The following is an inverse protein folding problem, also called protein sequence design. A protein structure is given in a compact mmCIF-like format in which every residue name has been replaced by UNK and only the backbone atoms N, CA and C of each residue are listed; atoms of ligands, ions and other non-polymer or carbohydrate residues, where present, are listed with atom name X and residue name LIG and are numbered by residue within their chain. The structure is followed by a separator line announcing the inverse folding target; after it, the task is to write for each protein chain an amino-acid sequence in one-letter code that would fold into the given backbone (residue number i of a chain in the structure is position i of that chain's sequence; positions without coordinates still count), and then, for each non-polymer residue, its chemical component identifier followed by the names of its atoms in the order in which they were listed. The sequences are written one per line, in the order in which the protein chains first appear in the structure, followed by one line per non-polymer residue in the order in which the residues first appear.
data_IF_433394837870
#
_entry.id   IF_433394837870
#
_cell.length_a   1.000
_cell.length_b   1.000
_cell.length_c   1.000
_cell.angle_alpha   90.00
_cell.angle_beta   90.00
_cell.angle_gamma   90.00
#
_symmetry.space_group_name_H-M   'P 1'
#
loop_
_entity.id
_entity.type
_entity.pdbx_description
1 polymer ?
#
# COMPACT_ATOMS: atom_id res chain seq x y z
N UNK A 1 -49.18 5.24 8.30
CA UNK A 1 -48.34 5.54 9.70
C UNK A 1 -46.92 5.14 9.40
N UNK A 2 -46.98 4.29 8.60
CA UNK A 2 -45.34 3.55 8.05
C UNK A 2 -44.53 4.53 7.19
N UNK A 3 -45.24 5.04 6.40
CA UNK A 3 -44.60 5.62 5.19
C UNK A 3 -44.31 7.06 5.72
N UNK A 4 -45.02 7.83 6.12
CA UNK A 4 -44.53 9.10 7.32
C UNK A 4 -43.22 8.37 7.90
N UNK A 5 -42.96 7.25 8.64
CA UNK A 5 -41.63 7.26 9.59
C UNK A 5 -40.78 7.20 8.33
N UNK A 6 -40.98 6.33 7.45
CA UNK A 6 -39.48 5.71 6.66
C UNK A 6 -38.93 7.35 5.85
N UNK A 7 -40.28 8.58 5.65
CA UNK A 7 -39.53 9.59 5.68
C UNK A 7 -39.29 10.60 6.40
N UNK A 8 -39.63 10.20 7.37
CA UNK A 8 -38.58 11.12 8.66
C UNK A 8 -37.62 10.80 9.04
N UNK A 9 -37.52 9.27 8.90
CA UNK A 9 -35.81 8.63 8.99
C UNK A 9 -35.18 8.82 7.99
N UNK A 10 -35.42 8.70 6.25
CA UNK A 10 -34.90 9.39 5.46
C UNK A 10 -34.70 11.07 5.72
N UNK A 11 -35.30 11.87 6.29
CA UNK A 11 -35.20 13.22 6.34
C UNK A 11 -34.16 13.11 7.39
N UNK A 12 -33.93 12.13 8.86
CA UNK A 12 -33.14 12.61 9.73
C UNK A 12 -31.53 12.12 9.24
N UNK A 13 -31.63 11.08 7.96
CA UNK A 13 -29.93 10.31 7.96
C UNK A 13 -29.52 11.22 6.69
N UNK A 14 -30.55 12.53 6.07
CA UNK A 14 -29.83 13.00 5.37
C UNK A 14 -29.16 14.51 5.86
N UNK A 15 -30.17 14.41 7.09
CA UNK A 15 -29.67 15.97 7.95
C UNK A 15 -28.48 15.66 9.01
N UNK A 16 -28.37 14.56 8.88
CA UNK A 16 -26.98 14.01 9.32
C UNK A 16 -25.65 14.18 8.74
N UNK A 17 -26.02 13.53 7.43
CA UNK A 17 -24.76 14.12 6.35
C UNK A 17 -24.40 15.44 5.99
N UNK A 18 -25.39 16.35 6.33
CA UNK A 18 -25.30 18.32 6.00
C UNK A 18 -24.34 18.65 7.60
N UNK A 19 -24.75 18.10 8.50
CA UNK A 19 -23.61 18.46 9.54
C UNK A 19 -22.48 18.57 9.43
N UNK A 20 -22.06 19.89 9.42
CA UNK A 20 -20.20 20.45 9.63
C UNK A 20 -19.72 19.84 10.48
N UNK A 21 -18.95 18.77 9.80
CA UNK A 21 -17.86 18.17 11.24
C UNK A 21 -16.40 19.19 10.98
N UNK A 22 -16.53 19.36 11.89
CA UNK A 22 -15.04 20.31 12.01
C UNK A 22 -13.69 19.31 11.53
N UNK A 23 -13.85 19.22 10.20
CA UNK A 23 -12.41 18.62 9.09
C UNK A 23 -11.32 19.36 10.15
N UNK A 24 -10.80 19.03 10.41
CA UNK A 24 -9.41 18.99 10.59
C UNK A 24 -8.42 17.82 9.90
N UNK A 25 -8.23 19.05 8.89
CA UNK A 25 -7.25 19.29 7.74
C UNK A 25 -5.57 18.61 8.20
N UNK A 26 -5.29 17.55 9.25
CA UNK A 26 -3.92 17.28 9.55
C UNK A 26 -3.55 16.84 7.96
N UNK A 27 -2.46 17.24 7.75
CA UNK A 27 -1.21 16.35 6.81
C UNK A 27 -0.78 15.65 7.52
N UNK A 28 -1.16 14.29 7.25
CA UNK A 28 -1.08 13.08 8.12
C UNK A 28 0.19 12.33 6.63
N UNK A 29 1.32 12.79 6.88
CA UNK A 29 2.31 12.34 5.81
C UNK A 29 2.08 10.86 6.52
N UNK A 30 1.77 10.06 5.31
CA UNK A 30 1.51 8.78 5.47
C UNK A 30 2.63 7.60 4.38
N UNK A 31 3.57 6.91 5.44
CA UNK A 31 4.99 6.66 5.37
C UNK A 31 4.98 5.73 4.28
N UNK A 32 3.83 4.94 3.77
CA UNK A 32 3.85 3.80 2.80
C UNK A 32 2.89 4.13 1.40
N UNK A 33 3.27 5.62 0.74
CA UNK A 33 2.85 6.15 0.03
C UNK A 33 2.64 5.37 -1.30
N UNK A 34 3.83 4.47 -1.54
CA UNK A 34 3.73 3.19 -2.93
C UNK A 34 2.82 2.38 -2.92
N UNK A 35 2.32 2.22 -1.84
CA UNK A 35 1.14 0.76 -1.52
C UNK A 35 0.08 1.92 -2.34
N UNK A 36 -0.41 3.02 -2.50
CA UNK A 36 -1.48 3.67 -3.17
C UNK A 36 -1.52 4.09 -4.56
N UNK A 37 -0.70 3.50 -4.84
CA UNK A 37 -0.13 4.00 -6.96
C UNK A 37 -0.88 3.06 -7.59
N UNK A 38 -1.25 1.63 -7.01
CA UNK A 38 -2.49 1.07 -7.16
C UNK A 38 -1.54 0.01 -8.32
N UNK A 39 -2.11 -1.50 -7.98
CA UNK A 39 -1.45 -2.66 -9.08
C UNK A 39 -2.43 -3.34 -9.86
N UNK A 40 -2.16 -3.65 -11.06
CA UNK A 40 -2.41 -4.04 -12.18
C UNK A 40 -3.35 -3.19 -13.07
N UNK A 41 -3.40 -3.41 -14.59
CA UNK A 41 -3.81 -2.75 -15.51
C UNK A 41 -5.49 -2.22 -15.34
N UNK A 42 -6.58 -3.52 -14.91
CA UNK A 42 -7.89 -2.98 -14.88
C UNK A 42 -7.79 -2.02 -13.45
N UNK A 43 -7.35 -2.06 -12.32
CA UNK A 43 -7.75 -1.25 -11.50
C UNK A 43 -7.22 0.15 -11.61
N UNK A 44 -5.86 0.11 -12.11
CA UNK A 44 -5.42 1.68 -12.94
C UNK A 44 -6.33 1.94 -13.64
N UNK A 45 -7.11 1.49 -14.35
CA UNK A 45 -8.03 2.08 -15.75
C UNK A 45 -9.24 2.39 -14.79
N UNK A 46 -9.84 1.48 -14.01
CA UNK A 46 -10.83 1.94 -13.13
C UNK A 46 -10.78 3.34 -11.99
N UNK A 47 -9.67 3.93 -12.25
CA UNK A 47 -9.45 4.56 -10.98
C UNK A 47 -9.09 4.23 -10.06
N UNK A 48 -8.53 3.09 -9.45
CA UNK A 48 -8.36 2.19 -8.62
C UNK A 48 -10.08 2.01 -7.47
N UNK A 49 -11.04 1.71 -8.31
CA UNK A 49 -12.31 1.58 -7.68
C UNK A 49 -12.46 0.10 -7.90
N UNK A 50 -11.38 -0.83 -7.24
CA UNK A 50 -11.70 -2.17 -7.50
C UNK A 50 -11.82 -3.07 -6.24
N UNK A 51 -12.31 -2.20 -5.08
CA UNK A 51 -12.72 -3.25 -3.76
C UNK A 51 -13.20 -4.13 -3.52
N UNK A 52 -14.73 -3.53 -4.30
CA UNK A 52 -15.74 -4.76 -5.00
C UNK A 52 -15.44 -5.64 -6.13
N UNK A 53 -15.08 -5.13 -6.85
CA UNK A 53 -14.80 -5.84 -7.94
C UNK A 53 -13.79 -7.10 -8.12
N UNK A 54 -13.20 -7.45 -7.04
CA UNK A 54 -11.51 -7.69 -7.58
C UNK A 54 -11.87 -9.08 -7.31
N UNK A 55 -11.31 -10.03 -8.11
CA UNK A 55 -12.02 -11.40 -8.09
C UNK A 55 -10.69 -12.52 -8.62
N UNK A 56 -9.03 -12.05 -8.91
CA UNK A 56 -7.94 -12.29 -8.75
C UNK A 56 -7.39 -12.56 -7.72
N UNK A 57 -5.79 -12.87 -8.70
CA UNK A 57 -4.54 -12.70 -7.91
C UNK A 57 -4.12 -11.24 -7.38
N UNK A 58 -4.71 -10.32 -7.69
CA UNK A 58 -4.90 -9.23 -7.83
C UNK A 58 -5.36 -8.44 -6.34
N UNK A 59 -6.53 -9.38 -5.90
CA UNK A 59 -7.24 -9.15 -4.98
C UNK A 59 -6.28 -9.22 -3.51
N UNK A 60 -5.01 -9.90 -3.38
CA UNK A 60 -4.43 -9.50 -2.18
C UNK A 60 -3.97 -8.49 -1.50
N UNK A 61 -4.26 -6.94 -3.06
CA UNK A 61 -3.69 -5.63 -2.75
C UNK A 61 -4.85 -5.20 -2.68
N UNK A 62 -6.22 -5.29 -3.35
CA UNK A 62 -7.24 -4.30 -3.19
C UNK A 62 -8.27 -4.72 -2.34
N UNK A 63 -8.17 -6.19 -2.05
CA UNK A 63 -9.32 -6.49 -1.10
C UNK A 63 -8.73 -7.97 -0.97
N UNK A 64 -8.68 -8.73 -0.06
CA UNK A 64 -8.60 -9.83 0.68
C UNK A 64 -9.24 -11.00 0.24
N UNK A 65 -10.52 -10.10 0.43
CA UNK A 65 -11.55 -10.79 0.51
C UNK A 65 -12.38 -11.61 -1.25
N UNK A 66 -11.36 -10.71 -2.12
CA UNK A 66 -11.65 -10.92 -3.39
C UNK A 66 -11.31 -12.21 -3.97
N UNK A 67 -9.86 -12.63 -3.07
CA UNK A 67 -9.33 -14.10 -3.41
C UNK A 67 -9.80 -15.01 -3.33
N UNK A 68 -11.40 -15.05 -2.69
CA UNK A 68 -12.18 -16.16 -2.98
C UNK A 68 -12.98 -16.15 -4.39
N UNK A 69 -12.64 -15.35 -5.21
CA UNK A 69 -13.26 -15.26 -6.62
C UNK A 69 -12.47 -16.32 -7.50
N UNK A 70 -10.75 -16.60 -7.13
CA UNK A 70 -10.02 -17.62 -7.95
C UNK A 70 -10.70 -19.37 -7.21
N UNK A 71 -11.01 -19.76 -8.57
CA UNK A 71 -11.33 -21.26 -8.66
C UNK A 71 -10.42 -21.98 -9.10
N UNK A 72 -10.21 -23.24 -8.68
CA UNK A 72 -10.16 -24.82 -9.23
C UNK A 72 -8.63 -24.56 -9.45
N UNK A 73 -7.87 -23.52 -10.10
CA UNK A 73 -6.82 -23.66 -10.27
C UNK A 73 -6.39 -22.17 -9.66
N UNK A 74 -4.47 -22.51 -9.39
CA UNK A 74 -3.77 -21.02 -9.48
C UNK A 74 -3.95 -20.10 -10.21
N UNK A 75 -3.90 -18.60 -9.83
CA UNK A 75 -3.73 -17.69 -10.27
C UNK A 75 -2.93 -16.50 -10.14
N UNK A 76 -2.32 -16.09 -11.42
CA UNK A 76 -1.04 -15.49 -11.11
C UNK A 76 -1.48 -13.96 -11.86
N UNK A 77 -0.80 -12.93 -10.95
CA UNK A 77 -0.86 -11.64 -11.70
C UNK A 77 0.47 -10.73 -11.64
N UNK A 78 1.03 -10.34 -12.81
CA UNK A 78 2.33 -9.75 -12.54
C UNK A 78 2.40 -8.51 -13.61
N UNK A 79 2.78 -7.27 -13.15
CA UNK A 79 2.49 -5.89 -13.73
C UNK A 79 4.42 -5.28 -13.81
N UNK A 80 4.33 -5.44 -14.45
CA UNK A 80 5.44 -3.92 -14.85
C UNK A 80 5.09 -2.02 -15.09
N UNK A 81 5.25 -1.42 -14.46
CA UNK A 81 4.88 0.37 -14.99
C UNK A 81 6.17 1.07 -14.84
N UNK A 82 6.51 1.96 -15.66
CA UNK A 82 7.85 2.86 -15.46
C UNK A 82 6.87 4.28 -15.54
N UNK A 83 7.43 5.25 -14.28
CA UNK A 83 7.11 5.90 -14.30
C UNK A 83 7.90 7.49 -14.70
N UNK A 84 7.85 8.36 -14.78
CA UNK A 84 8.15 9.32 -15.16
C UNK A 84 9.97 8.98 -16.57
N UNK A 85 9.19 8.56 -17.50
CA UNK A 85 9.92 8.19 -18.24
C UNK A 85 10.92 7.07 -17.83
N UNK A 86 10.69 6.53 -17.60
CA UNK A 86 11.52 5.32 -16.66
C UNK A 86 12.53 5.45 -15.23
N UNK A 87 12.35 6.98 -15.00
CA UNK A 87 13.03 6.99 -13.69
C UNK A 87 12.54 6.12 -12.64
N UNK A 88 11.28 6.32 -12.29
CA UNK A 88 10.79 5.41 -11.21
C UNK A 88 10.17 3.85 -12.15
N UNK A 89 10.25 2.55 -11.21
CA UNK A 89 10.07 1.40 -11.39
C UNK A 89 8.98 0.88 -10.74
N UNK A 90 7.80 0.72 -10.80
CA UNK A 90 6.99 -0.68 -9.95
C UNK A 90 6.77 -1.80 -10.76
N UNK A 91 6.92 -2.37 -9.92
CA UNK A 91 6.68 -4.00 -10.07
C UNK A 91 5.71 -4.76 -9.27
N UNK A 92 5.10 -5.34 -10.22
CA UNK A 92 3.99 -6.49 -8.77
C UNK A 92 3.80 -7.74 -9.33
N UNK A 93 3.77 -8.32 -8.46
CA UNK A 93 3.64 -9.69 -8.37
C UNK A 93 2.74 -10.73 -7.70
N UNK A 94 2.08 -11.16 -8.40
CA UNK A 94 0.90 -11.92 -6.75
C UNK A 94 0.58 -13.76 -7.21
N UNK A 95 0.21 -14.23 -6.20
CA UNK A 95 -0.20 -15.67 -6.49
C UNK A 95 -1.24 -16.03 -5.31
N UNK A 96 -2.50 -16.41 -5.96
CA UNK A 96 -3.78 -17.10 -5.43
C UNK A 96 -3.82 -18.29 -5.92
N UNK A 97 -4.07 -19.45 -4.80
CA UNK A 97 -3.95 -20.88 -4.65
C UNK A 97 -5.28 -20.84 -3.54
N UNK A 98 -6.48 -21.41 -4.66
CA UNK A 98 -7.77 -21.99 -4.09
C UNK A 98 -7.63 -23.68 -2.83
N UNK A 99 -7.73 -23.46 -1.82
CA UNK A 99 -7.89 -24.66 -1.52
C UNK A 99 -9.11 -25.30 -0.72
N UNK A 100 -9.56 -26.32 0.15
CA UNK A 100 -10.37 -26.65 0.41
C UNK A 100 -11.72 -26.43 -0.27
N UNK A 101 -11.64 -27.10 -1.55
CA UNK A 101 -12.52 -27.63 -2.34
C UNK A 101 -13.02 -25.50 -2.56
N UNK A 102 -12.37 -24.64 -2.43
CA UNK A 102 -12.58 -23.37 -3.41
C UNK A 102 -13.46 -22.24 -2.20
N UNK A 103 -13.34 -23.30 -0.92
CA UNK A 103 -13.89 -22.15 0.15
C UNK A 103 -13.03 -21.05 0.96
N UNK A 104 -11.87 -21.35 1.10
CA UNK A 104 -10.59 -20.72 1.07
C UNK A 104 -9.92 -20.34 0.39
N UNK A 105 -8.76 -19.20 0.00
CA UNK A 105 -7.83 -19.35 -0.57
C UNK A 105 -6.68 -18.58 0.02
N UNK A 106 -5.46 -18.57 -0.26
CA UNK A 106 -4.05 -18.15 0.37
C UNK A 106 -3.42 -17.60 -1.23
N UNK A 107 -3.38 -16.52 -0.52
CA UNK A 107 -3.05 -15.27 -1.28
C UNK A 107 -1.12 -15.04 -1.09
N UNK A 108 -0.65 -14.15 -1.73
CA UNK A 108 1.13 -13.57 -1.89
C UNK A 108 1.04 -12.42 -2.87
N UNK A 109 1.58 -11.69 -2.17
CA UNK A 109 1.66 -10.52 -3.38
C UNK A 109 2.90 -9.93 -2.81
N UNK A 110 3.48 -9.67 -3.92
CA UNK A 110 4.93 -8.70 -3.99
C UNK A 110 4.95 -7.08 -4.82
N UNK A 111 5.38 -6.59 -3.98
CA UNK A 111 5.20 -5.10 -4.71
C UNK A 111 6.83 -4.40 -4.35
N UNK A 112 6.86 -3.93 -5.19
CA UNK A 112 8.53 -2.98 -5.68
C UNK A 112 8.20 -1.66 -6.37
N UNK A 113 8.55 -0.55 -5.46
CA UNK A 113 8.76 0.80 -5.85
C UNK A 113 10.22 1.18 -6.28
N UNK A 114 10.92 1.56 -6.97
CA UNK A 114 12.57 1.81 -6.88
C UNK A 114 12.66 2.74 -7.98
N UNK A 115 13.31 3.75 -7.50
CA UNK A 115 14.02 4.87 -8.51
C UNK A 115 15.93 4.56 -8.21
N UNK A 116 16.16 4.56 -9.63
CA UNK A 116 17.33 4.14 -9.98
C UNK A 116 18.42 5.70 -10.08
N UNK A 117 19.88 5.11 -10.21
CA UNK A 117 20.11 6.54 -10.76
C UNK A 117 20.15 7.86 -10.19
N UNK A 118 19.84 8.23 -8.79
CA UNK A 118 19.56 9.28 -7.78
C UNK A 118 21.41 9.58 -7.44
N UNK A 119 21.61 10.93 -8.20
CA UNK A 119 22.80 11.64 -7.81
C UNK A 119 23.22 12.15 -6.56
N UNK A 120 24.27 11.54 -5.60
CA UNK A 120 24.90 11.78 -4.29
C UNK A 120 25.96 12.84 -4.92
N UNK A 121 25.36 13.82 -4.11
CA UNK A 121 25.85 15.13 -4.31
C UNK A 121 26.95 15.47 -3.00
N UNK A 122 26.66 14.45 -2.35
CA UNK A 122 27.23 14.97 -0.48
C UNK A 122 29.23 15.08 -0.63
N UNK A 123 29.50 15.18 -1.62
CA UNK A 123 30.94 15.46 -1.92
C UNK A 123 31.41 15.91 -3.37
N UNK A 124 30.34 16.47 -3.53
CA UNK A 124 30.49 17.74 -4.88
C UNK A 124 31.26 18.80 -4.17
N UNK A 125 31.25 19.19 -3.38
CA UNK A 125 32.19 20.96 -2.89
C UNK A 125 33.41 20.16 -2.25
N UNK A 126 34.75 20.41 -2.88
CA UNK A 126 36.05 20.12 -2.28
C UNK A 126 36.13 20.83 -0.37
N UNK A 127 36.89 21.01 -0.06
CA UNK A 127 36.93 21.52 1.34
C UNK A 127 38.17 22.70 0.69
N UNK A 128 38.35 23.06 -0.06
CA UNK A 128 38.85 24.33 -0.96
C UNK A 128 37.59 25.70 -1.57
N UNK A 129 36.33 24.65 -1.62
CA UNK A 129 35.06 25.45 -1.97
C UNK A 129 34.98 25.18 -3.78
N UNK A 130 35.97 24.54 -4.20
CA UNK A 130 35.88 24.07 -5.63
C UNK A 130 34.59 23.07 -5.54
N UNK A 131 34.45 22.99 -6.95
CA UNK A 131 32.70 21.80 -7.57
C UNK A 131 33.73 20.94 -8.52
N UNK A 132 33.50 19.52 -7.73
CA UNK A 132 34.31 18.49 -8.30
C UNK A 132 33.03 17.59 -9.02
N UNK A 133 32.60 17.29 -9.71
CA UNK A 133 31.69 16.93 -10.49
C UNK A 133 31.90 15.22 -10.38
N UNK A 134 33.25 14.82 -10.40
CA UNK A 134 33.73 13.31 -10.31
C UNK A 134 33.63 12.89 -9.00
N UNK A 135 32.80 13.95 -8.05
CA UNK A 135 32.63 13.04 -6.83
C UNK A 135 31.37 12.54 -6.87
N UNK A 136 30.28 12.87 -7.90
CA UNK A 136 29.09 12.61 -7.73
C UNK A 136 28.97 10.89 -8.01
N UNK A 137 28.05 10.62 -7.28
CA UNK A 137 28.39 8.46 -7.34
C UNK A 137 26.39 8.77 -6.83
N UNK A 138 26.39 7.33 -8.11
CA UNK A 138 25.01 7.50 -8.17
C UNK A 138 24.44 5.86 -7.32
N UNK A 139 23.56 6.45 -6.43
CA UNK A 139 22.77 5.46 -5.54
C UNK A 139 20.94 4.83 -5.82
N UNK A 140 20.53 3.82 -5.79
CA UNK A 140 18.95 4.02 -5.76
C UNK A 140 18.66 3.65 -4.43
N UNK A 141 16.99 4.01 -4.37
CA UNK A 141 16.08 3.72 -3.75
C UNK A 141 14.93 2.71 -3.54
N UNK A 142 14.77 1.97 -3.20
CA UNK A 142 13.36 0.71 -3.65
C UNK A 142 12.82 0.41 -2.25
N UNK A 143 11.47 0.65 -2.58
CA UNK A 143 10.89 0.26 -1.11
C UNK A 143 10.00 -1.40 -1.79
N UNK A 144 9.77 -2.30 -1.16
CA UNK A 144 9.22 -3.76 -0.87
C UNK A 144 8.21 -3.83 -0.02
N UNK A 145 6.96 -4.45 -0.59
CA UNK A 145 6.01 -4.77 0.20
C UNK A 145 5.61 -6.14 -0.04
N UNK A 146 5.61 -7.22 1.08
CA UNK A 146 5.25 -8.10 1.07
C UNK A 146 3.73 -8.60 1.65
N UNK A 147 2.92 -9.02 0.93
CA UNK A 147 1.57 -9.47 1.60
C UNK A 147 1.19 -10.76 1.68
N UNK A 148 0.56 -11.32 2.64
CA UNK A 148 0.44 -12.83 2.71
C UNK A 148 -1.07 -12.63 3.05
N UNK A 149 -2.08 -13.21 2.29
CA UNK A 149 -3.04 -13.11 2.36
C UNK A 149 -4.23 -14.28 2.32
N UNK A 150 -4.83 -14.02 3.59
CA UNK A 150 -5.99 -15.45 4.01
C UNK A 150 -7.28 -14.96 3.33
N UNK A 151 -8.09 -15.60 2.31
CA UNK A 151 -9.71 -15.54 2.39
C UNK A 151 -10.20 -16.47 2.39
N UNK A 152 -11.94 -16.09 3.05
CA UNK A 152 -12.46 -17.06 3.49
C UNK A 152 -13.63 -16.71 2.84
N UNK A 153 -14.75 -18.23 1.73
CA UNK A 153 -16.44 -17.77 2.20
C UNK A 153 -16.96 -17.85 2.98
N UNK A 154 -17.58 -16.82 3.45
CA UNK A 154 -18.37 -17.28 4.82
C UNK A 154 -20.03 -18.16 4.31
N UNK A 155 -20.40 -17.29 3.38
CA UNK A 155 -21.40 -17.76 2.50
C UNK A 155 -21.51 -17.43 1.27
N UNK A 156 -21.94 -18.95 0.53
CA UNK A 156 -21.89 -19.58 -1.06
C UNK A 156 -23.47 -19.55 -1.38
N UNK A 157 -24.24 -19.15 -1.50
CA UNK A 157 -25.47 -19.29 -1.95
C UNK A 157 -25.66 -18.74 -3.50
N UNK A 158 -27.03 -19.14 -4.23
CA UNK A 158 -26.98 -18.13 -5.56
C UNK A 158 -27.21 -16.95 -5.45
N UNK A 159 -27.88 -16.64 -4.77
CA UNK A 159 -28.84 -15.46 -4.58
C UNK A 159 -28.12 -14.17 -3.47
N UNK A 160 -26.86 -14.98 -2.95
CA UNK A 160 -25.81 -14.13 -2.06
C UNK A 160 -24.68 -14.82 -1.27
N UNK A 161 -23.32 -14.51 -1.85
CA UNK A 161 -21.89 -14.62 -1.83
C UNK A 161 -21.33 -13.71 -0.47
N UNK A 162 -21.46 -13.88 0.84
CA UNK A 162 -20.01 -13.57 1.44
C UNK A 162 -18.57 -13.70 1.35
N UNK A 163 -17.85 -13.31 1.53
CA UNK A 163 -16.37 -13.32 1.70
C UNK A 163 -15.73 -12.42 2.56
N UNK A 164 -14.65 -12.93 3.24
CA UNK A 164 -13.78 -12.34 3.93
C UNK A 164 -12.43 -12.58 3.66
N UNK A 165 -11.52 -11.66 4.53
CA UNK A 165 -10.28 -11.65 3.95
C UNK A 165 -9.24 -10.99 4.90
N UNK A 166 -7.89 -11.41 4.97
CA UNK A 166 -7.05 -10.47 5.86
C UNK A 166 -5.76 -10.55 5.04
N UNK A 167 -5.03 -9.45 5.32
CA UNK A 167 -3.30 -9.47 4.77
C UNK A 167 -2.77 -9.38 6.23
N UNK A 168 -1.05 -10.30 5.95
CA UNK A 168 -0.55 -9.51 6.89
C UNK A 168 0.79 -9.10 6.29
N UNK A 169 1.60 -7.61 6.24
CA UNK A 169 1.74 -6.92 5.12
C UNK A 169 3.41 -6.79 5.91
N UNK A 170 4.57 -7.01 5.43
CA UNK A 170 5.76 -6.65 5.51
C UNK A 170 6.12 -6.04 4.50
N UNK A 171 6.77 -4.44 4.86
CA UNK A 171 7.46 -3.81 4.41
C UNK A 171 8.90 -3.64 4.48
N UNK A 172 9.60 -3.40 3.65
CA UNK A 172 11.32 -3.21 4.12
C UNK A 172 11.50 -1.70 2.85
N UNK A 173 12.80 -0.66 3.11
CA UNK A 173 12.58 0.05 2.44
C UNK A 173 14.15 0.36 2.65
N UNK A 174 14.60 0.39 1.38
CA UNK A 174 16.66 1.40 1.36
C UNK A 174 16.75 1.81 0.51
N UNK A 175 17.27 2.93 0.71
CA UNK A 175 17.74 3.91 0.36
C UNK A 175 18.90 3.82 0.13
N UNK A 176 19.88 3.85 -0.83
CA UNK A 176 21.22 3.34 -0.94
C UNK A 176 22.08 2.80 0.42
N UNK A 177 23.02 3.01 0.45
CA UNK A 177 23.57 2.23 2.10
C UNK A 177 23.51 3.10 3.23
N UNK A 178 22.84 4.47 3.02
CA UNK A 178 22.56 5.57 4.63
C UNK A 178 21.56 5.45 4.87
N UNK A 179 20.57 4.53 4.82
CA UNK A 179 19.18 4.06 5.53
C UNK A 179 18.18 2.82 5.16
N UNK A 180 18.26 1.82 6.04
CA UNK A 180 16.73 1.37 5.30
C UNK A 180 15.58 0.76 6.39
N UNK A 181 14.51 0.88 6.55
CA UNK A 181 13.54 0.36 7.08
C UNK A 181 12.77 -0.40 7.20
N UNK A 182 11.74 -1.33 8.25
CA UNK A 182 11.24 -2.66 8.21
C UNK A 182 10.09 -1.78 9.01
N UNK A 183 8.61 -2.59 8.34
CA UNK A 183 7.73 -2.14 8.82
C UNK A 183 6.35 -3.42 8.95
N UNK A 184 5.44 -3.40 9.56
CA UNK A 184 4.47 -3.89 9.61
C UNK A 184 3.24 -3.84 9.83
N UNK A 185 1.98 -4.62 9.26
CA UNK A 185 0.85 -4.06 9.31
C UNK A 185 -0.05 -5.04 8.95
N UNK A 186 -1.38 -5.05 9.02
CA UNK A 186 -2.36 -5.85 9.44
C UNK A 186 -3.86 -4.94 8.03
N UNK A 187 -4.34 -5.90 7.26
CA UNK A 187 -5.36 -5.41 6.90
C UNK A 187 -6.39 -6.03 6.43
N UNK A 188 -8.01 -5.75 6.78
CA UNK A 188 -9.11 -6.89 6.90
C UNK A 188 -10.08 -6.26 5.18
N UNK A 189 -10.81 -7.01 4.76
CA UNK A 189 -11.44 -7.10 3.56
C UNK A 189 -13.06 -7.94 3.82
N UNK A 190 -13.62 -7.23 3.25
CA UNK A 190 -15.10 -7.59 2.79
C UNK A 190 -15.48 -7.76 1.62
N UNK A 191 -16.26 -8.78 0.97
CA UNK A 191 -17.01 -8.83 -0.23
C UNK A 191 -18.36 -9.04 -0.26
N UNK A 192 -19.33 -8.57 -0.45
CA UNK A 192 -20.87 -8.76 -0.30
C UNK A 192 -21.10 -8.82 -1.96
N UNK A 193 -21.47 -10.00 -2.17
CA UNK A 193 -22.77 -10.20 -3.41
C UNK A 193 -24.10 -10.60 -3.57
N UNK A 194 -25.03 -9.97 -4.36
CA UNK A 194 -26.53 -10.24 -3.88
C UNK A 194 -27.00 -10.26 -5.24
N UNK A 195 -27.46 -10.45 -6.52
CA UNK A 195 -27.77 -10.59 -7.47
C UNK A 195 -26.39 -9.71 -8.44
N UNK A 196 -27.24 -8.52 -8.54
CA UNK A 196 -26.64 -7.91 -9.54
C UNK A 196 -25.47 -6.61 -8.88
N UNK A 197 -25.86 -6.81 -7.29
CA UNK A 197 -25.28 -5.70 -6.50
C UNK A 197 -24.27 -6.19 -6.05
N UNK A 198 -23.05 -5.58 -6.01
CA UNK A 198 -21.41 -5.99 -5.60
C UNK A 198 -21.23 -4.73 -4.68
N UNK A 199 -20.60 -4.91 -3.24
CA UNK A 199 -20.30 -4.45 -2.31
C UNK A 199 -18.86 -4.61 -1.62
N UNK A 200 -18.35 -3.89 -1.21
CA UNK A 200 -16.87 -3.79 -0.61
C UNK A 200 -16.22 -3.17 0.27
N UNK A 201 -15.32 -4.00 1.60
CA UNK A 201 -15.38 -2.76 2.28
C UNK A 201 -13.90 -3.35 2.68
N UNK A 202 -12.75 -2.58 2.59
CA UNK A 202 -11.80 -2.65 2.96
C UNK A 202 -11.10 -1.80 4.07
N UNK A 203 -10.19 -2.44 5.07
CA UNK A 203 -9.65 -1.29 6.26
C UNK A 203 -8.18 -1.77 6.25
N UNK A 204 -7.55 -0.56 5.81
CA UNK A 204 -6.21 -1.25 5.81
C UNK A 204 -5.50 -0.36 6.93
N UNK A 205 -4.37 -0.64 7.40
CA UNK A 205 -3.49 -0.63 8.42
C UNK A 205 -4.05 -0.39 9.71
N UNK A 206 -4.81 -1.31 9.81
CA UNK A 206 -5.99 -1.29 10.92
C UNK A 206 -5.09 -1.99 11.93
N UNK A 207 -4.03 -1.82 12.66
CA UNK A 207 -3.07 -1.96 13.71
C UNK A 207 -1.94 -1.12 13.63
N UNK A 208 -2.45 -0.24 12.66
CA UNK A 208 -0.95 0.78 12.46
C UNK A 208 -0.13 0.44 11.88
N UNK A 209 0.43 0.75 11.06
CA UNK A 209 1.81 0.14 9.92
C UNK A 209 2.98 1.37 10.66
N UNK A 210 4.09 0.49 11.18
CA UNK A 210 4.62 1.22 11.66
C UNK A 210 6.08 0.87 10.64
N UNK A 211 7.02 1.78 10.34
CA UNK A 211 8.27 1.93 9.84
C UNK A 211 9.30 2.04 10.64
N UNK A 212 10.36 1.29 11.44
CA UNK A 212 11.21 1.37 12.26
C UNK A 212 12.52 1.53 10.99
N UNK A 213 13.16 2.95 11.29
CA UNK A 213 14.13 3.78 10.38
C UNK A 213 15.62 2.98 10.93
N UNK A 214 16.59 2.63 10.16
CA UNK A 214 18.22 3.07 11.13
C UNK A 214 18.57 3.46 9.32
N UNK A 215 19.77 3.95 10.29
CA UNK A 215 20.78 4.99 9.33
C UNK A 215 21.69 4.88 9.46
N UNK A 216 22.70 4.44 8.84
CA UNK A 216 24.13 4.38 8.44
C UNK A 216 25.09 5.44 7.38
N UNK A 217 25.34 6.30 8.62
CA UNK A 217 26.42 7.22 7.83
C UNK A 217 28.12 6.51 7.91
N UNK A 218 28.83 6.71 7.20
CA UNK A 218 30.20 6.86 7.23
C UNK A 218 31.09 7.70 7.77
N UNK A 219 31.76 8.39 8.40
CA UNK A 219 33.13 9.31 9.31
C UNK A 219 33.06 10.41 8.51
N UNK A 220 33.24 10.20 7.21
CA UNK A 220 32.84 11.50 6.11
C UNK A 220 31.83 12.32 5.84
N UNK A 221 30.83 10.89 6.33
CA UNK A 221 29.88 11.69 5.53
C UNK A 221 28.93 12.38 6.38
N UNK A 222 29.26 12.06 7.85
CA UNK A 222 29.04 12.18 9.23
C UNK A 222 29.29 14.06 9.13
N UNK A 223 30.79 13.96 8.46
CA UNK A 223 31.36 15.18 9.00
C UNK A 223 31.23 15.84 8.15
N UNK A 224 30.65 15.84 6.52
CA UNK A 224 30.45 16.61 6.17
C UNK A 224 28.59 17.42 6.39
N UNK A 225 28.08 16.37 6.78
CA UNK A 225 26.47 16.79 7.15
C UNK A 225 26.54 18.02 8.81
N UNK A 226 27.55 17.45 8.75
CA UNK A 226 27.95 18.34 10.45
C UNK A 226 28.09 20.11 9.85
N UNK A 227 29.40 19.67 9.06
CA UNK A 227 29.85 21.35 8.51
C UNK A 227 28.95 21.87 7.44
N UNK A 228 27.65 20.94 7.27
CA UNK A 228 27.00 21.71 6.38
C UNK A 228 25.54 22.26 7.13
N UNK A 229 25.83 21.78 8.66
CA UNK A 229 24.66 22.09 9.55
C UNK A 229 23.40 21.19 9.50
N UNK A 230 23.27 19.73 9.17
CA UNK A 230 22.38 19.48 9.23
C UNK A 230 22.34 18.22 9.93
N UNK A 231 21.08 18.28 10.36
CA UNK A 231 21.00 16.78 11.31
C UNK A 231 21.13 15.83 10.92
N UNK A 232 22.21 14.86 11.69
CA UNK A 232 22.02 13.13 11.50
C UNK A 232 21.18 12.56 12.06
N UNK A 233 20.38 11.80 11.52
CA UNK A 233 19.31 11.26 11.73
C UNK A 233 20.17 9.81 12.71
N UNK A 234 19.72 9.60 13.90
CA UNK A 234 20.16 8.21 14.03
C UNK A 234 19.36 6.92 13.77
N UNK A 235 17.40 7.15 14.45
CA UNK A 235 16.61 6.46 14.37
C UNK A 235 15.45 7.05 14.21
N UNK A 236 14.50 6.51 13.75
CA UNK A 236 13.08 7.10 13.74
C UNK A 236 12.12 6.03 13.54
N UNK A 237 10.86 6.17 13.83
CA UNK A 237 9.60 5.39 13.85
C UNK A 237 8.56 6.27 12.90
N UNK A 238 8.17 5.93 11.80
CA UNK A 238 7.43 5.94 11.20
C UNK A 238 5.99 5.40 11.23
N UNK A 239 4.80 6.39 11.84
CA UNK A 239 3.43 5.63 11.47
C UNK A 239 2.17 5.62 10.87
N UNK A 240 1.29 4.62 9.79
CA UNK A 240 0.81 4.85 9.07
C UNK A 240 -1.04 4.66 9.75
N UNK A 241 -1.51 5.75 10.07
CA UNK A 241 -2.82 5.71 10.67
C UNK A 241 -3.91 4.96 9.76
N UNK A 242 -4.96 3.76 10.27
CA UNK A 242 -5.70 3.06 9.67
C UNK A 242 -6.62 3.74 8.91
N UNK A 243 -7.08 3.17 7.76
CA UNK A 243 -7.70 3.64 6.34
C UNK A 243 -8.62 2.81 6.02
#
# INVERSE_FOLDING_TARGET
NQENMKKSLAAFFLIGLLLPGKSYSQFRKYSNEFLNIGAGARGLAMGNAQVASVNDASAGYWNPAGLTGVKDVPNIALMHAEYFSGIAKYEYASLAIPVQDNKRTLGFSLLRFAVDDIPNTLFLVEPDGSINYNNVQAFSSADYAFLFSFAQKIKDEDDKKISVGANAKVIYRKVGHFASAWGFGLDAGIQIQRKKWRLGLMARDITTTFNAWSFKFTEQEKEVLYLTKNDIPIKSTELTAPR
#
